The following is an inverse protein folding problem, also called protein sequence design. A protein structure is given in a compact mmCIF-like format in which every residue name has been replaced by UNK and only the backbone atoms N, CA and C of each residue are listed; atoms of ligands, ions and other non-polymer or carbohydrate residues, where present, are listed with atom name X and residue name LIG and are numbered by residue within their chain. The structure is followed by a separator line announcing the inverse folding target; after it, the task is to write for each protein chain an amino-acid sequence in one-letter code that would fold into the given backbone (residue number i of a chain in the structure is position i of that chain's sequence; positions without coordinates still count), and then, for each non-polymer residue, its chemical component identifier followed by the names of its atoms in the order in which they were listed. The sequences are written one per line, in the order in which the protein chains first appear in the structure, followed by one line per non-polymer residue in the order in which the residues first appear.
data_IF_829525319855
#
_entry.id   IF_829525319855
#
_cell.length_a   1.000
_cell.length_b   1.000
_cell.length_c   1.000
_cell.angle_alpha   90.00
_cell.angle_beta   90.00
_cell.angle_gamma   90.00
#
_symmetry.space_group_name_H-M   'P 1'
#
loop_
_entity.id
_entity.type
_entity.pdbx_description
1 polymer ?
#
# COMPACT_ATOMS: atom_id res chain seq x y z
N UNK A 1 31.75 -7.86 10.81
CA UNK A 1 31.31 -8.48 9.34
C UNK A 1 30.40 -7.89 8.98
N UNK A 2 30.52 -7.25 7.82
CA UNK A 2 29.48 -7.24 6.90
C UNK A 2 28.98 -8.90 6.44
N UNK A 3 27.37 -8.96 7.00
CA UNK A 3 26.58 -10.14 6.50
C UNK A 3 26.19 -9.40 5.00
N UNK A 4 26.60 -9.11 3.87
CA UNK A 4 25.91 -9.26 2.44
C UNK A 4 24.02 -9.27 2.66
N UNK A 5 23.37 -8.56 2.70
CA UNK A 5 22.32 -8.19 2.93
C UNK A 5 21.65 -8.42 1.41
N UNK A 6 21.70 -10.12 1.44
CA UNK A 6 20.88 -10.47 0.27
C UNK A 6 20.05 -10.13 -0.28
N UNK A 7 19.66 -9.03 -1.53
CA UNK A 7 18.53 -8.36 -1.89
C UNK A 7 17.30 -9.09 -1.96
N UNK A 8 16.80 -8.43 -1.07
CA UNK A 8 14.97 -9.14 -0.98
C UNK A 8 14.61 -8.23 -2.33
N UNK A 9 13.88 -9.57 -3.15
CA UNK A 9 13.62 -9.16 -4.47
C UNK A 9 11.94 -10.07 -4.38
N UNK A 10 10.99 -9.91 -5.11
CA UNK A 10 9.39 -9.78 -5.17
C UNK A 10 9.74 -10.57 -6.86
N UNK A 11 9.13 -11.70 -6.37
CA UNK A 11 9.00 -12.36 -7.61
C UNK A 11 7.55 -12.55 -8.32
N UNK A 12 7.37 -11.46 -8.60
CA UNK A 12 5.79 -11.65 -9.60
C UNK A 12 5.54 -10.66 -10.48
N UNK A 13 4.90 -11.16 -12.11
CA UNK A 13 5.10 -10.16 -12.53
C UNK A 13 4.33 -8.99 -12.54
N UNK A 14 4.74 -8.15 -13.01
CA UNK A 14 4.80 -6.65 -12.58
C UNK A 14 4.52 -5.88 -13.69
N UNK A 15 3.30 -5.09 -14.43
CA UNK A 15 3.40 -4.10 -15.47
C UNK A 15 3.44 -2.80 -13.87
N UNK A 16 4.20 -2.04 -14.55
CA UNK A 16 3.93 -0.47 -14.13
C UNK A 16 4.01 0.48 -14.96
N UNK A 17 2.64 1.44 -14.88
CA UNK A 17 2.28 2.67 -15.53
C UNK A 17 3.18 4.04 -15.39
N UNK A 18 3.52 4.57 -16.17
CA UNK A 18 4.21 5.59 -15.52
C UNK A 18 3.36 7.16 -15.42
N UNK A 19 3.43 8.03 -14.47
CA UNK A 19 3.49 9.18 -14.32
C UNK A 19 3.97 9.84 -15.76
N UNK A 20 3.72 11.54 -15.91
CA UNK A 20 4.14 11.90 -17.07
C UNK A 20 5.58 12.50 -16.66
N UNK A 21 6.48 12.85 -15.41
CA UNK A 21 7.32 12.88 -14.80
C UNK A 21 8.24 11.39 -14.56
N UNK A 22 7.23 10.25 -14.52
CA UNK A 22 8.06 8.89 -14.39
C UNK A 22 8.31 8.87 -15.50
N UNK A 23 7.55 9.26 -16.97
CA UNK A 23 8.10 8.98 -18.48
C UNK A 23 9.08 9.33 -18.92
N UNK A 24 8.97 10.94 -18.35
CA UNK A 24 10.47 11.88 -18.89
C UNK A 24 11.71 11.94 -18.17
N UNK A 25 11.21 11.03 -17.40
CA UNK A 25 12.65 10.56 -16.14
C UNK A 25 13.32 9.31 -17.01
N UNK A 26 12.13 8.42 -17.03
CA UNK A 26 12.86 6.77 -18.22
C UNK A 26 13.41 7.51 -19.37
N UNK A 27 12.82 8.42 -20.51
CA UNK A 27 12.82 8.95 -21.62
C UNK A 27 14.39 9.82 -21.87
N UNK A 28 15.27 10.56 -20.56
CA UNK A 28 16.07 10.88 -20.24
C UNK A 28 17.57 10.70 -19.66
N UNK A 29 16.79 9.08 -19.46
CA UNK A 29 18.02 8.10 -18.88
C UNK A 29 18.38 6.56 -20.21
N UNK A 30 17.55 7.04 -21.31
CA UNK A 30 17.46 6.61 -22.90
C UNK A 30 16.61 4.71 -22.27
N UNK A 31 16.34 4.59 -21.26
CA UNK A 31 15.64 3.48 -21.18
C UNK A 31 13.91 3.66 -22.18
N UNK A 32 14.01 2.37 -22.71
CA UNK A 32 12.71 2.10 -23.84
C UNK A 32 11.58 1.91 -22.63
N UNK A 33 10.15 2.71 -22.94
CA UNK A 33 9.34 2.27 -22.30
C UNK A 33 8.23 0.94 -23.41
N UNK A 34 7.42 0.35 -22.81
CA UNK A 34 6.41 -0.82 -23.78
C UNK A 34 4.89 0.16 -23.46
N UNK A 35 4.73 -0.15 -24.72
CA UNK A 35 3.10 -0.31 -24.97
C UNK A 35 2.33 -1.34 -23.77
N UNK A 36 1.99 -1.54 -23.02
CA UNK A 36 1.28 -2.29 -22.08
C UNK A 36 -0.03 -2.31 -22.22
N UNK A 37 -1.01 -3.70 -22.59
CA UNK A 37 -2.29 -3.72 -22.45
C UNK A 37 -2.31 -4.05 -21.27
N UNK A 38 -3.48 -3.51 -20.39
CA UNK A 38 -3.99 -3.53 -19.37
C UNK A 38 -5.59 -4.51 -19.33
N UNK A 39 -6.01 -4.85 -18.17
CA UNK A 39 -6.87 -5.80 -18.07
C UNK A 39 -8.42 -5.14 -18.94
N UNK A 40 -8.41 -3.83 -18.54
CA UNK A 40 -9.69 -3.45 -19.39
C UNK A 40 -9.26 -3.01 -20.64
N UNK A 41 -8.42 -3.84 -21.50
CA UNK A 41 -8.03 -3.90 -22.83
C UNK A 41 -7.84 -1.92 -23.19
N UNK A 42 -7.04 -1.16 -22.29
CA UNK A 42 -6.55 -0.17 -22.11
C UNK A 42 -5.17 -0.48 -22.51
N UNK A 43 -4.61 0.89 -22.83
CA UNK A 43 -3.00 0.92 -23.58
C UNK A 43 -2.20 2.10 -22.74
N UNK A 44 -1.40 1.42 -22.31
CA UNK A 44 -0.20 2.68 -21.27
C UNK A 44 1.15 2.32 -21.79
N UNK A 45 1.84 3.58 -21.50
CA UNK A 45 3.38 3.40 -21.43
C UNK A 45 3.87 3.39 -20.07
N UNK A 46 4.87 1.96 -20.02
CA UNK A 46 5.29 1.06 -18.95
C UNK A 46 6.27 0.70 -18.84
N UNK A 47 6.69 0.00 -18.04
CA UNK A 47 7.59 -1.00 -17.78
C UNK A 47 7.45 -2.70 -17.44
N UNK A 48 7.72 -3.70 -17.73
CA UNK A 48 7.39 -5.18 -17.53
C UNK A 48 8.31 -5.65 -16.54
N UNK A 49 8.59 -6.30 -15.83
CA UNK A 49 9.07 -6.92 -14.92
C UNK A 49 8.55 -8.31 -14.63
N UNK A 50 9.22 -9.39 -14.36
CA UNK A 50 9.34 -10.75 -13.59
C UNK A 50 9.36 -11.09 -12.10
N UNK A 51 10.33 -10.08 -12.11
CA UNK A 51 10.85 -9.64 -10.36
C UNK A 51 11.54 -8.47 -10.38
N UNK A 52 11.59 -7.99 -8.96
CA UNK A 52 12.03 -6.22 -9.07
C UNK A 52 12.29 -6.46 -7.21
N UNK A 53 13.20 -5.65 -6.79
CA UNK A 53 13.59 -4.82 -5.64
C UNK A 53 12.64 -4.39 -4.66
N UNK A 54 12.05 -4.27 -3.74
CA UNK A 54 11.08 -3.23 -3.05
C UNK A 54 11.50 -2.06 -2.97
N UNK A 55 12.48 -2.06 -2.49
CA UNK A 55 13.70 -0.44 -2.12
C UNK A 55 13.19 0.10 -3.39
N UNK A 56 13.34 -0.46 -4.72
CA UNK A 56 14.08 0.38 -5.84
C UNK A 56 12.50 0.74 -6.21
N UNK A 57 11.17 0.09 -6.38
CA UNK A 57 9.82 0.09 -6.45
C UNK A 57 9.32 1.13 -5.97
N UNK A 58 9.63 0.88 -4.06
CA UNK A 58 9.14 2.38 -3.60
C UNK A 58 9.33 3.52 -3.63
N UNK A 59 10.86 3.32 -4.10
CA UNK A 59 11.60 4.92 -4.59
C UNK A 59 11.10 5.52 -5.51
N UNK A 60 10.61 4.86 -6.63
CA UNK A 60 9.35 5.40 -7.90
C UNK A 60 8.24 5.84 -7.47
N UNK A 61 7.56 5.07 -6.28
CA UNK A 61 6.18 5.72 -6.05
C UNK A 61 6.49 7.08 -4.85
N UNK A 62 7.71 6.67 -3.80
CA UNK A 62 8.03 8.36 -3.38
C UNK A 62 8.26 9.43 -4.37
N UNK A 63 9.13 9.09 -5.70
CA UNK A 63 9.17 10.37 -6.65
C UNK A 63 8.27 10.23 -7.48
N UNK A 64 6.88 9.98 -7.03
CA UNK A 64 5.73 10.01 -8.13
C UNK A 64 6.12 9.92 -9.36
N UNK A 65 6.84 8.83 -9.62
CA UNK A 65 6.89 8.27 -11.23
C UNK A 65 5.45 6.96 -11.64
N UNK A 66 5.05 6.46 -10.72
CA UNK A 66 4.28 5.17 -10.79
C UNK A 66 2.94 6.28 -10.71
N UNK A 67 2.21 5.75 -11.95
CA UNK A 67 -0.01 6.22 -11.83
C UNK A 67 -0.01 4.78 -11.39
N UNK A 68 0.35 3.81 -11.79
CA UNK A 68 -0.88 2.44 -11.97
C UNK A 68 0.34 1.07 -12.05
N UNK A 69 -0.17 -0.15 -11.06
CA UNK A 69 0.69 -1.33 -11.29
C UNK A 69 -0.13 -2.09 -11.52
N UNK A 70 0.01 -3.05 -12.28
CA UNK A 70 -1.07 -4.57 -12.41
C UNK A 70 -0.21 -5.59 -12.11
N UNK A 71 0.09 -6.72 -12.05
CA UNK A 71 0.02 -8.41 -11.54
C UNK A 71 -1.75 -8.62 -12.14
N UNK A 72 -0.56 -9.97 -12.64
CA UNK A 72 -1.70 -11.31 -13.55
C UNK A 72 -1.53 -12.25 -13.51
N UNK A 73 -1.77 -13.42 -13.10
CA UNK A 73 -1.76 -15.02 -12.92
C UNK A 73 -2.53 -15.98 -12.70
N UNK A 74 -2.67 -17.01 -13.21
CA UNK A 74 -3.88 -17.86 -12.99
C UNK A 74 -3.92 -18.42 -11.79
N UNK A 75 -2.80 -18.22 -11.14
CA UNK A 75 -2.55 -18.64 -9.39
C UNK A 75 -1.73 -17.83 -8.35
N UNK A 76 -2.62 -17.31 -7.26
CA UNK A 76 -2.19 -16.36 -6.71
C UNK A 76 -1.78 -17.15 -5.54
N UNK A 77 -2.05 -18.14 -4.73
CA UNK A 77 -2.07 -18.96 -3.44
C UNK A 77 -0.44 -19.00 -3.77
N UNK A 78 -0.18 -19.51 -4.70
CA UNK A 78 1.56 -19.75 -4.65
C UNK A 78 2.35 -18.28 -4.44
N UNK A 79 2.20 -17.38 -4.57
CA UNK A 79 2.64 -16.53 -4.29
C UNK A 79 2.20 -15.28 -3.35
N UNK A 80 1.51 -15.84 -2.24
CA UNK A 80 0.70 -14.91 -1.25
C UNK A 80 1.41 -14.05 -0.80
N UNK A 81 2.88 -14.68 -0.28
CA UNK A 81 3.27 -13.26 0.43
C UNK A 81 3.93 -12.67 -0.31
N UNK A 82 4.33 -12.86 -1.72
CA UNK A 82 4.92 -11.43 -2.51
C UNK A 82 3.82 -10.63 -2.54
N UNK A 83 2.95 -11.27 -2.98
CA UNK A 83 1.22 -10.22 -3.41
C UNK A 83 0.73 -9.15 -2.08
N UNK A 84 1.07 -9.82 -0.77
CA UNK A 84 0.69 -8.78 0.69
C UNK A 84 2.10 -7.91 0.78
N UNK A 85 3.15 -8.64 0.55
CA UNK A 85 4.52 -7.76 0.61
C UNK A 85 4.08 -6.35 -0.32
N UNK A 86 3.66 -6.92 -1.82
CA UNK A 86 3.74 -5.51 -2.84
C UNK A 86 2.58 -4.85 -2.20
N UNK A 87 1.04 -5.48 -1.44
CA UNK A 87 0.09 -4.44 -1.12
C UNK A 87 0.77 -3.40 0.02
N UNK A 88 1.48 -4.19 1.11
CA UNK A 88 2.06 -3.25 2.47
C UNK A 88 2.96 -2.20 1.80
N UNK A 89 4.07 -2.83 0.62
CA UNK A 89 4.50 -1.43 0.37
C UNK A 89 4.06 -0.29 0.08
N UNK A 90 3.12 -0.27 -1.01
CA UNK A 90 2.34 0.55 -1.92
C UNK A 90 1.70 1.55 -0.56
N UNK A 91 0.84 0.38 0.32
CA UNK A 91 0.26 1.52 1.57
C UNK A 91 1.17 2.37 2.28
N UNK A 92 2.49 1.49 3.04
CA UNK A 92 3.58 2.23 3.41
C UNK A 92 4.39 3.28 2.59
N UNK A 93 4.28 3.42 1.01
CA UNK A 93 5.15 4.57 0.46
C UNK A 93 3.96 5.63 0.54
N UNK A 94 2.63 5.41 0.37
CA UNK A 94 1.30 6.50 0.90
C UNK A 94 1.82 7.25 1.72
N UNK A 95 1.98 6.28 3.03
CA UNK A 95 2.04 6.89 4.38
C UNK A 95 3.07 8.16 4.66
N UNK A 96 4.28 7.32 4.02
CA UNK A 96 5.42 8.23 4.10
C UNK A 96 5.58 9.44 3.46
N UNK A 97 4.81 9.41 2.21
CA UNK A 97 4.45 10.96 1.55
C UNK A 97 3.43 11.82 2.50
N UNK A 98 2.33 11.16 2.96
CA UNK A 98 1.45 11.65 3.62
C UNK A 98 1.83 12.30 5.13
N UNK A 99 2.67 11.86 5.35
CA UNK A 99 3.65 11.94 7.19
C UNK A 99 4.56 13.43 6.96
N UNK A 100 4.99 13.17 5.50
CA UNK A 100 6.44 14.43 5.36
C UNK A 100 5.69 15.33 5.35
N UNK A 101 4.17 15.59 4.32
CA UNK A 101 3.51 16.38 3.85
C UNK A 101 2.97 17.14 5.64
N UNK A 102 2.55 16.10 6.32
CA UNK A 102 1.69 16.40 7.47
C UNK A 102 2.87 17.41 8.27
N UNK A 103 3.52 17.01 8.35
CA UNK A 103 4.76 17.44 9.07
C UNK A 103 5.38 18.89 8.93
N UNK A 104 5.58 18.95 7.32
CA UNK A 104 5.96 19.86 6.62
C UNK A 104 4.25 21.01 6.70
N UNK A 105 3.75 21.32 6.94
CA UNK A 105 2.87 21.69 6.87
C UNK A 105 2.02 22.37 8.15
N UNK A 106 2.39 21.27 9.22
CA UNK A 106 2.56 21.95 10.66
C UNK A 106 3.65 22.40 11.51
N UNK A 107 5.02 22.04 10.96
CA UNK A 107 6.09 22.99 11.37
C UNK A 107 6.49 24.17 10.75
N UNK A 108 5.90 24.53 9.60
CA UNK A 108 5.81 26.20 9.40
C UNK A 108 5.01 26.64 10.40
N UNK A 109 3.92 26.06 10.80
CA UNK A 109 3.07 27.31 11.26
C UNK A 109 3.61 27.13 12.68
N UNK A 110 4.59 26.64 13.63
CA UNK A 110 5.52 27.19 14.85
C UNK A 110 5.74 28.33 14.75
N UNK A 111 5.41 28.84 16.12
CA UNK A 111 6.04 30.33 16.72
C UNK A 111 7.71 30.36 16.02
N UNK A 112 8.60 29.37 16.58
CA UNK A 112 9.45 29.69 16.22
C UNK A 112 10.36 30.44 14.50
N UNK A 113 9.25 29.24 13.39
CA UNK A 113 9.34 30.23 12.25
C UNK A 113 8.57 31.45 11.58
N UNK A 114 7.57 31.70 12.23
CA UNK A 114 6.82 32.87 12.41
C UNK A 114 8.26 33.63 12.70
N UNK A 115 8.29 33.52 13.62
CA UNK A 115 9.65 34.70 14.10
C UNK A 115 10.73 34.64 13.34
N UNK A 116 11.30 33.66 12.65
CA UNK A 116 12.34 33.42 12.10
C UNK A 116 12.04 34.09 10.42
N UNK A 117 10.74 34.21 10.15
CA UNK A 117 9.99 34.75 8.61
C UNK A 117 10.09 36.01 9.61
N UNK A 118 10.10 36.57 10.22
CA UNK A 118 9.46 38.07 10.46
C UNK A 118 11.34 39.07 10.33
N UNK A 119 11.87 37.84 11.07
CA UNK A 119 13.33 38.26 10.99
C UNK A 119 14.13 38.57 9.62
N UNK A 120 13.54 37.87 8.76
CA UNK A 120 14.24 37.57 7.53
C UNK A 120 13.19 37.61 6.48
N UNK A 121 12.66 38.33 6.06
CA UNK A 121 11.96 38.34 4.77
C UNK A 121 12.28 37.75 3.63
N UNK A 122 13.40 38.64 3.37
CA UNK A 122 13.97 37.84 1.95
C UNK A 122 13.57 36.42 1.79
N UNK A 123 14.14 35.27 2.92
CA UNK A 123 13.90 33.81 2.90
C UNK A 123 13.18 33.59 4.01
N UNK A 124 11.87 33.27 3.26
CA UNK A 124 10.57 33.04 4.35
C UNK A 124 10.81 31.39 4.36
N UNK A 125 10.41 31.08 5.08
CA UNK A 125 9.73 29.28 5.39
C UNK A 125 8.38 29.17 5.51
N UNK A 126 7.86 28.98 4.47
CA UNK A 126 6.38 29.47 4.13
C UNK A 126 5.36 28.12 3.19
N UNK A 127 4.58 27.98 2.73
CA UNK A 127 4.01 26.73 2.16
C UNK A 127 4.65 27.16 0.46
N UNK A 128 4.49 28.41 -0.04
CA UNK A 128 5.38 28.78 -0.79
C UNK A 128 7.31 28.22 -1.25
N UNK A 129 7.33 27.80 -0.43
CA UNK A 129 9.05 28.02 -0.28
C UNK A 129 9.44 27.10 -1.12
N UNK A 130 10.20 27.12 -2.17
CA UNK A 130 11.02 25.87 -2.82
C UNK A 130 12.38 26.31 -2.68
N UNK A 131 13.35 25.50 -2.04
CA UNK A 131 14.28 25.74 -1.95
C UNK A 131 14.87 24.59 -3.24
N UNK A 132 15.97 24.91 -3.73
CA UNK A 132 16.61 23.58 -4.86
C UNK A 132 16.82 22.73 -4.26
N UNK A 133 16.94 21.05 -4.38
CA UNK A 133 17.06 20.35 -3.94
C UNK A 133 19.22 20.08 -3.82
N UNK A 134 19.72 20.27 -4.62
CA UNK A 134 20.84 21.20 -4.43
C UNK A 134 21.41 21.54 -3.23
N UNK A 135 20.62 22.70 -3.21
CA UNK A 135 21.27 23.55 -1.91
C UNK A 135 20.96 23.11 -0.92
N UNK A 136 19.56 21.73 -0.82
CA UNK A 136 19.34 21.44 0.83
C UNK A 136 19.96 20.41 0.86
N UNK A 137 20.88 19.76 -0.48
CA UNK A 137 22.00 18.38 0.12
C UNK A 137 23.10 19.34 0.68
N UNK A 138 23.67 20.54 0.11
CA UNK A 138 24.37 20.65 0.42
C UNK A 138 24.44 21.42 1.81
N UNK A 139 23.35 22.25 2.44
CA UNK A 139 23.24 22.55 3.41
C UNK A 139 23.09 21.66 4.45
N UNK A 140 23.05 20.10 4.43
CA UNK A 140 22.33 19.23 5.30
C UNK A 140 24.24 18.47 5.25
N UNK A 141 24.57 18.30 4.39
CA UNK A 141 25.54 17.51 3.97
C UNK A 141 27.27 17.65 5.03
N UNK A 142 26.62 18.56 6.03
CA UNK A 142 27.83 18.97 6.57
C UNK A 142 27.41 19.12 7.96
N UNK A 143 26.13 18.31 8.40
CA UNK A 143 25.08 18.12 9.71
C UNK A 143 24.90 17.09 9.65
N UNK A 144 25.05 16.00 9.55
CA UNK A 144 24.68 14.50 10.08
C UNK A 144 25.10 14.27 11.47
N UNK A 145 26.09 15.22 12.33
CA UNK A 145 25.72 14.54 13.58
C UNK A 145 24.87 15.41 14.45
N UNK A 146 23.88 16.33 13.66
CA UNK A 146 23.28 16.97 14.06
C UNK A 146 21.64 16.55 13.83
N UNK A 147 22.03 15.71 12.72
CA UNK A 147 20.68 15.22 12.06
C UNK A 147 20.51 14.07 13.41
N UNK A 148 21.66 13.24 13.36
CA UNK A 148 21.36 12.15 14.46
C UNK A 148 21.22 12.21 16.10
N UNK A 149 21.81 13.24 16.31
CA UNK A 149 21.65 14.06 17.58
C UNK A 149 19.47 14.19 17.92
N UNK A 150 19.56 15.08 16.56
CA UNK A 150 17.82 15.42 16.39
C UNK A 150 17.02 13.97 16.51
N UNK A 151 17.55 13.37 15.67
CA UNK A 151 16.68 11.58 15.89
C UNK A 151 16.49 10.45 16.89
N UNK A 152 17.49 11.14 17.88
CA UNK A 152 17.55 10.55 18.76
C UNK A 152 17.06 11.36 20.06
N UNK A 153 16.94 12.64 20.11
CA UNK A 153 16.37 13.39 20.91
C UNK A 153 15.18 13.18 20.28
N UNK A 154 14.08 13.31 19.19
CA UNK A 154 12.81 12.80 18.66
C UNK A 154 12.04 11.41 18.94
N UNK A 155 12.94 10.13 18.84
CA UNK A 155 12.83 8.88 18.84
C UNK A 155 13.02 8.55 20.37
N UNK A 156 13.95 9.05 21.65
CA UNK A 156 14.37 7.71 22.30
C UNK A 156 12.83 8.12 23.34
N UNK A 157 11.82 9.15 23.80
CA UNK A 157 10.89 8.93 24.53
C UNK A 157 9.65 8.34 23.42
N UNK A 158 9.34 8.38 22.26
CA UNK A 158 8.67 7.23 21.64
C UNK A 158 8.85 5.96 22.01
N UNK A 159 10.04 5.54 21.58
CA UNK A 159 11.08 4.44 21.71
C UNK A 159 10.64 3.97 23.47
N UNK A 160 11.02 4.65 24.42
CA UNK A 160 10.51 4.52 25.63
C UNK A 160 9.09 4.15 26.13
N UNK A 161 8.10 5.31 25.43
CA UNK A 161 6.77 4.46 25.44
C UNK A 161 6.35 3.45 25.00
N UNK A 162 7.18 2.75 23.41
CA UNK A 162 6.63 1.60 22.98
C UNK A 162 6.88 0.29 24.09
N UNK A 163 8.31 0.23 24.44
CA UNK A 163 8.84 -0.31 25.46
C UNK A 163 8.01 -0.86 26.62
N UNK A 164 7.53 0.12 27.36
CA UNK A 164 6.85 0.88 28.47
C UNK A 164 5.09 -0.35 28.41
N UNK A 165 4.94 -0.15 27.03
CA UNK A 165 3.28 -0.57 26.65
C UNK A 165 3.29 -2.32 26.90
N UNK A 166 2.36 -1.90 27.85
CA UNK A 166 1.96 -3.55 28.29
C UNK A 166 1.32 -4.47 27.20
N UNK A 167 0.57 -3.57 26.60
CA UNK A 167 -0.42 -4.22 25.54
C UNK A 167 -0.02 -5.03 24.16
N UNK A 168 1.39 -4.59 23.81
CA UNK A 168 1.91 -5.01 22.66
C UNK A 168 2.87 -6.14 22.82
N UNK A 169 2.97 -7.00 22.30
CA UNK A 169 4.00 -8.22 21.94
C UNK A 169 5.45 -7.83 21.94
N UNK A 170 6.39 -8.46 22.81
CA UNK A 170 7.57 -8.66 22.07
C UNK A 170 7.91 -7.98 20.83
N UNK A 171 7.32 -8.55 19.61
CA UNK A 171 7.27 -8.85 18.36
C UNK A 171 6.37 -7.57 17.63
N UNK A 172 5.60 -6.95 18.30
CA UNK A 172 5.16 -5.54 17.99
C UNK A 172 6.07 -4.49 18.23
N UNK A 173 6.23 -4.39 19.31
CA UNK A 173 7.47 -3.51 20.21
C UNK A 173 8.71 -3.53 18.90
N UNK A 174 9.05 -4.44 18.67
CA UNK A 174 9.83 -4.58 17.43
C UNK A 174 9.96 -3.55 16.54
N UNK A 175 8.36 -4.38 15.88
CA UNK A 175 8.22 -3.92 14.75
C UNK A 175 7.85 -1.81 14.45
N UNK A 176 7.26 -1.76 15.99
CA UNK A 176 7.07 0.07 16.15
C UNK A 176 8.03 0.42 15.84
N UNK A 177 9.29 -0.04 16.65
CA UNK A 177 10.87 0.72 16.99
C UNK A 177 11.14 0.97 15.84
N UNK A 178 11.00 -0.04 14.69
CA UNK A 178 11.98 -0.28 13.27
C UNK A 178 10.92 0.69 12.42
N UNK A 179 9.12 1.11 12.45
CA UNK A 179 8.57 1.80 11.91
C UNK A 179 8.85 3.48 12.14
N UNK A 180 9.13 4.10 13.49
CA UNK A 180 9.41 5.27 13.65
C UNK A 180 9.97 5.64 13.65
N UNK A 181 11.25 4.68 13.16
CA UNK A 181 12.63 5.21 12.95
C UNK A 181 12.54 5.56 11.67
N UNK A 182 12.03 4.52 10.59
CA UNK A 182 11.89 4.36 9.31
C UNK A 182 11.18 5.50 8.63
N UNK A 183 9.60 6.10 9.07
CA UNK A 183 9.28 7.44 8.54
C UNK A 183 9.85 8.65 8.95
N UNK A 184 11.08 9.03 10.06
CA UNK A 184 11.45 9.87 10.44
C UNK A 184 13.01 9.83 9.76
N UNK A 185 13.13 8.85 8.90
CA UNK A 185 14.48 8.48 7.87
C UNK A 185 13.42 8.64 6.68
N UNK A 186 12.34 8.79 6.26
CA UNK A 186 11.80 8.93 5.04
C UNK A 186 11.30 10.67 5.11
N UNK A 187 11.61 11.58 5.76
CA UNK A 187 11.22 13.10 5.60
C UNK A 187 12.15 13.92 4.79
N UNK A 188 11.69 14.54 3.89
CA UNK A 188 12.30 14.71 2.90
C UNK A 188 13.41 16.15 3.16
N UNK A 189 14.60 16.16 2.50
CA UNK A 189 15.67 17.10 2.68
C UNK A 189 15.14 18.87 3.07
N UNK A 190 13.34 18.93 2.71
CA UNK A 190 12.97 20.22 3.14
C UNK A 190 12.88 20.23 5.11
N UNK A 191 12.02 18.60 5.14
CA UNK A 191 12.03 18.80 6.96
C UNK A 191 12.63 18.64 7.31
N UNK A 192 14.15 17.72 6.92
CA UNK A 192 15.22 17.78 7.66
C UNK A 192 16.19 19.20 8.16
N UNK A 193 16.09 20.11 6.35
CA UNK A 193 16.49 21.54 6.74
C UNK A 193 15.96 22.10 7.81
N UNK A 194 14.27 22.07 8.11
CA UNK A 194 14.00 22.75 8.77
C UNK A 194 14.31 22.54 10.67
N UNK A 195 14.20 20.89 10.88
CA UNK A 195 14.45 20.66 11.72
C UNK A 195 15.84 21.10 12.29
N UNK A 196 17.11 20.74 11.09
CA UNK A 196 18.49 21.00 11.88
C UNK A 196 18.65 22.89 11.82
N UNK A 197 17.88 22.89 11.42
CA UNK A 197 18.03 24.92 11.65
C UNK A 197 17.29 25.26 12.45
N UNK A 198 16.76 24.90 13.42
CA UNK A 198 15.55 25.19 14.54
C UNK A 198 16.07 24.17 15.54
N UNK A 199 17.36 23.41 15.04
CA UNK A 199 17.58 22.22 16.36
C UNK A 199 18.24 22.83 17.66
N UNK A 200 17.43 22.70 18.50
CA UNK A 200 18.21 23.70 20.09
C UNK A 200 18.07 25.21 20.43
N UNK A 201 17.05 25.38 19.03
CA UNK A 201 16.91 26.78 19.47
C UNK A 201 15.25 27.14 20.29
N UNK A 202 15.16 28.41 20.77
CA UNK A 202 13.59 28.68 21.71
C UNK A 202 12.81 28.55 20.68
N UNK A 203 11.55 27.37 20.97
CA UNK A 203 10.79 27.02 20.15
C UNK A 203 10.69 25.66 19.92
N UNK A 204 11.72 25.03 19.37
CA UNK A 204 12.18 23.57 18.77
C UNK A 204 11.21 22.60 19.89
N UNK A 205 10.87 22.58 20.91
CA UNK A 205 10.30 21.90 21.43
C UNK A 205 8.32 21.62 21.20
N UNK A 206 8.63 22.98 20.69
CA UNK A 206 6.70 22.90 19.21
C UNK A 206 6.82 21.59 18.30
N UNK A 207 8.35 21.91 17.62
CA UNK A 207 8.50 20.90 16.40
C UNK A 207 8.92 19.29 17.07
N UNK A 208 9.56 19.29 17.91
CA UNK A 208 9.14 18.06 18.70
C UNK A 208 8.16 17.69 19.23
N UNK A 209 7.05 17.95 19.25
CA UNK A 209 6.02 17.93 19.99
C UNK A 209 4.94 17.42 18.65
N UNK A 210 4.97 18.13 17.75
CA UNK A 210 4.35 17.66 16.58
C UNK A 210 4.85 16.37 15.59
N UNK A 211 6.51 16.34 15.80
CA UNK A 211 6.79 15.20 15.10
C UNK A 211 6.80 13.93 16.15
N UNK A 212 6.60 13.82 17.36
CA UNK A 212 6.22 12.77 17.97
C UNK A 212 4.49 12.37 18.03
N UNK A 213 3.49 13.69 18.07
CA UNK A 213 2.41 13.07 18.01
C UNK A 213 2.00 12.47 16.49
N UNK A 214 2.73 12.85 15.38
CA UNK A 214 2.62 12.83 14.35
C UNK A 214 3.22 11.14 14.47
N UNK A 215 4.17 11.14 14.58
CA UNK A 215 5.05 9.33 14.50
C UNK A 215 3.92 8.29 15.67
N UNK A 216 3.08 9.03 16.51
CA UNK A 216 2.26 8.07 17.50
C UNK A 216 1.22 7.70 16.56
N UNK A 217 0.35 8.91 15.77
CA UNK A 217 -0.84 8.71 15.10
C UNK A 217 -0.38 7.67 13.24
N UNK A 218 1.05 7.82 13.05
CA UNK A 218 1.33 6.84 11.53
C UNK A 218 1.60 5.55 11.89
N UNK A 219 1.82 5.42 13.42
CA UNK A 219 1.82 3.87 13.99
C UNK A 219 0.90 3.25 13.92
N UNK A 220 -0.47 4.02 14.35
CA UNK A 220 -1.49 3.57 13.99
C UNK A 220 -2.50 3.11 13.36
N UNK A 221 -1.99 4.32 12.03
CA UNK A 221 -2.56 4.50 10.45
C UNK A 221 -2.26 3.03 9.91
N UNK A 222 -0.53 2.85 10.14
CA UNK A 222 0.12 1.66 9.52
C UNK A 222 -0.59 0.56 9.93
N UNK A 223 -0.99 -0.08 10.75
CA UNK A 223 -2.17 -1.16 10.93
C UNK A 223 -2.74 -1.36 9.81
N UNK A 224 -3.55 -0.58 9.22
CA UNK A 224 -4.56 -0.50 7.59
C UNK A 224 -3.78 -1.18 6.76
N UNK A 225 -2.45 -1.34 6.39
CA UNK A 225 -1.49 -1.53 5.55
C UNK A 225 -1.42 -3.21 5.89
N UNK A 226 -1.35 -3.62 6.65
CA UNK A 226 -1.83 -5.06 7.46
C UNK A 226 -3.67 -5.46 6.72
N UNK A 227 -4.47 -5.07 7.19
CA UNK A 227 -5.80 -5.02 7.22
C UNK A 227 -6.14 -4.92 5.09
N UNK A 228 -5.56 -4.05 4.22
CA UNK A 228 -5.05 -3.87 2.84
C UNK A 228 -4.50 -5.30 2.68
N UNK A 229 -3.76 -5.44 2.99
CA UNK A 229 -2.87 -6.52 2.09
C UNK A 229 -3.33 -8.11 2.29
N UNK A 230 -4.28 -8.08 3.44
CA UNK A 230 -5.03 -9.27 3.46
C UNK A 230 -6.41 -9.38 3.08
N UNK A 231 -6.79 -8.25 2.63
CA UNK A 231 -7.89 -8.06 2.01
C UNK A 231 -8.23 -8.39 0.50
N UNK A 232 -6.90 -7.69 -0.22
CA UNK A 232 -6.26 -7.73 -1.41
C UNK A 232 -6.29 -9.25 -2.23
N UNK A 233 -5.66 -10.01 -0.72
CA UNK A 233 -4.96 -11.33 -0.95
C UNK A 233 -6.25 -12.37 -0.97
N UNK A 234 -7.36 -11.90 -0.14
CA UNK A 234 -8.45 -12.98 0.30
C UNK A 234 -9.20 -12.61 -1.06
N UNK A 235 -9.21 -11.53 -1.42
CA UNK A 235 -10.03 -11.31 -3.40
C UNK A 235 -9.46 -11.76 -4.16
N UNK A 236 -8.35 -12.20 -3.95
CA UNK A 236 -7.17 -12.65 -5.26
C UNK A 236 -7.88 -14.47 -5.44
N UNK A 237 -7.39 -15.20 -4.24
CA UNK A 237 -7.83 -16.51 -3.70
C UNK A 237 -9.21 -16.64 -4.02
N UNK A 238 -10.43 -15.97 -3.60
CA UNK A 238 -11.64 -15.95 -3.90
C UNK A 238 -11.84 -16.33 -5.39
N UNK A 239 -11.22 -15.09 -6.46
CA UNK A 239 -11.53 -15.55 -7.50
C UNK A 239 -11.23 -16.39 -8.55
N UNK A 240 -9.78 -16.66 -7.78
CA UNK A 240 -8.67 -17.96 -7.94
C UNK A 240 -9.67 -19.30 -8.24
N UNK A 241 -9.97 -19.66 -7.08
CA UNK A 241 -10.64 -20.67 -6.68
C UNK A 241 -12.01 -20.95 -7.48
N UNK A 242 -12.81 -19.92 -7.80
CA UNK A 242 -13.55 -19.93 -8.35
C UNK A 242 -13.56 -20.22 -10.19
N UNK A 243 -12.46 -19.35 -10.23
CA UNK A 243 -11.87 -20.13 -12.28
C UNK A 243 -11.08 -21.45 -11.81
N UNK A 244 -10.76 -22.25 -10.67
CA UNK A 244 -10.39 -23.43 -10.34
C UNK A 244 -11.88 -24.33 -10.71
N UNK A 245 -12.51 -24.03 -10.02
CA UNK A 245 -13.51 -24.65 -9.66
C UNK A 245 -13.90 -25.11 -11.27
N UNK A 246 -14.91 -24.12 -11.37
CA UNK A 246 -15.14 -23.80 -12.99
C UNK A 246 -14.26 -24.81 -14.02
N UNK A 247 -12.82 -24.60 -13.98
CA UNK A 247 -12.53 -25.58 -15.08
C UNK A 247 -12.05 -26.74 -14.73
N UNK A 248 -12.11 -27.28 -13.25
CA UNK A 248 -12.39 -28.30 -12.81
C UNK A 248 -13.33 -29.00 -13.61
N UNK A 249 -15.02 -28.60 -13.23
CA UNK A 249 -16.16 -29.12 -13.50
C UNK A 249 -16.20 -29.40 -15.17
N UNK A 250 -15.26 -28.52 -15.60
CA UNK A 250 -15.38 -28.99 -17.35
C UNK A 250 -14.26 -30.09 -17.68
N UNK A 251 -12.98 -30.13 -16.82
CA UNK A 251 -12.21 -30.96 -17.40
C UNK A 251 -12.28 -32.69 -16.84
N UNK A 252 -13.21 -32.95 -15.77
CA UNK A 252 -13.17 -33.70 -14.90
C UNK A 252 -14.73 -34.39 -14.89
N UNK A 253 -15.47 -33.88 -15.98
CA UNK A 253 -16.81 -33.77 -16.14
C UNK A 253 -17.47 -35.52 -15.37
N UNK A 254 -18.32 -35.87 -14.89
CA UNK A 254 -18.51 -37.73 -14.61
C UNK A 254 -18.18 -38.06 -13.94
N UNK A 255 -16.70 -36.89 -12.85
CA UNK A 255 -16.82 -37.87 -11.95
C UNK A 255 -17.81 -37.26 -10.44
N UNK A 256 -17.87 -37.87 -9.76
CA UNK A 256 -18.50 -37.85 -8.50
C UNK A 256 -17.83 -37.06 -7.03
N UNK A 257 -18.51 -35.75 -6.50
CA UNK A 257 -17.36 -35.26 -5.60
C UNK A 257 -15.97 -34.07 -6.59
N UNK A 258 -16.52 -33.91 -7.99
CA UNK A 258 -15.22 -33.13 -8.51
C UNK A 258 -14.88 -31.75 -7.61
N UNK A 259 -15.64 -31.23 -7.09
CA UNK A 259 -15.57 -30.39 -5.96
C UNK A 259 -14.40 -30.16 -4.77
N UNK A 260 -13.92 -31.88 -4.24
CA UNK A 260 -13.19 -32.09 -3.97
C UNK A 260 -11.61 -32.38 -4.16
N UNK A 261 -11.65 -32.67 -5.87
CA UNK A 261 -10.33 -33.26 -6.34
C UNK A 261 -9.61 -31.09 -6.81
N UNK A 262 -9.84 -30.18 -6.26
CA UNK A 262 -9.19 -29.21 -6.48
C UNK A 262 -8.28 -28.74 -5.21
N UNK A 263 -8.29 -29.79 -4.29
CA UNK A 263 -7.57 -30.09 -3.25
C UNK A 263 -6.52 -30.80 -3.06
N UNK A 264 -6.65 -31.65 -4.48
CA UNK A 264 -5.00 -32.44 -4.91
C UNK A 264 -4.22 -31.63 -5.19
N UNK A 265 -2.68 -31.62 -4.64
CA UNK A 265 -1.60 -30.42 -5.48
C UNK A 265 -1.57 -30.69 -6.65
N UNK A 266 -1.46 -32.20 -7.37
CA UNK A 266 -1.35 -32.49 -8.74
C UNK A 266 -2.26 -32.48 -9.89
N UNK A 267 -3.69 -32.64 -9.80
CA UNK A 267 -4.65 -32.11 -9.66
C UNK A 267 -4.57 -30.58 -10.28
N UNK A 268 -4.75 -29.55 -9.06
CA UNK A 268 -4.53 -28.14 -9.00
C UNK A 268 -3.45 -27.59 -10.30
N UNK A 269 -2.20 -28.19 -10.07
CA UNK A 269 -1.37 -27.88 -11.13
C UNK A 269 -1.52 -28.25 -12.29
N UNK A 270 -2.73 -28.91 -12.75
CA UNK A 270 -2.77 -29.39 -14.06
C UNK A 270 -4.07 -28.27 -14.81
N UNK A 271 -5.01 -28.43 -13.64
CA UNK A 271 -6.09 -26.96 -13.77
C UNK A 271 -5.36 -25.72 -14.11
N UNK A 272 -4.04 -25.48 -13.19
CA UNK A 272 -3.65 -23.81 -13.58
C UNK A 272 -2.79 -24.13 -14.64
N UNK A 273 -2.42 -25.00 -15.09
CA UNK A 273 -1.35 -25.13 -16.39
C UNK A 273 -2.73 -24.66 -17.66
N UNK A 274 -3.63 -25.34 -17.38
CA UNK A 274 -5.18 -25.42 -18.13
C UNK A 274 -5.40 -23.97 -18.23
N UNK A 275 -5.84 -23.38 -17.12
CA UNK A 275 -6.41 -21.93 -17.12
C UNK A 275 -5.40 -21.16 -17.56
N UNK A 276 -3.42 -21.19 -17.68
CA UNK A 276 -2.58 -20.65 -18.35
C UNK A 276 -2.45 -20.56 -19.73
N UNK A 277 -3.04 -21.80 -20.38
CA UNK A 277 -3.05 -21.79 -21.59
C UNK A 277 -4.11 -21.71 -22.04
N UNK A 278 -5.33 -21.08 -21.82
CA UNK A 278 -6.44 -20.67 -22.23
C UNK A 278 -6.66 -19.17 -21.91
N UNK A 279 -5.40 -18.46 -21.29
CA UNK A 279 -5.12 -16.97 -20.65
C UNK A 279 -6.47 -16.97 -20.05
N UNK A 280 -7.27 -17.44 -19.19
CA UNK A 280 -7.94 -17.50 -17.69
C UNK A 280 -7.24 -16.91 -16.74
N UNK A 281 -7.06 -15.39 -16.52
CA UNK A 281 -5.88 -14.58 -15.31
C UNK A 281 -7.18 -14.19 -14.57
N UNK A 282 -6.42 -14.01 -13.69
CA UNK A 282 -7.07 -12.94 -12.80
C UNK A 282 -6.02 -11.64 -12.41
N UNK A 283 -6.55 -10.45 -12.64
CA UNK A 283 -5.80 -9.53 -12.72
C UNK A 283 -6.28 -8.58 -10.94
N UNK A 284 -4.92 -7.90 -10.96
CA UNK A 284 -4.78 -7.56 -9.80
C UNK A 284 -3.96 -5.91 -10.12
N UNK A 285 -4.72 -4.43 -9.71
CA UNK A 285 -4.20 -3.56 -10.07
C UNK A 285 -4.44 -2.34 -8.99
N UNK A 286 -3.09 -1.77 -9.06
CA UNK A 286 -2.78 -0.37 -7.77
C UNK A 286 -2.82 0.75 -8.52
N UNK A 287 -4.05 1.49 -8.72
CA UNK A 287 -3.77 3.24 -9.24
C UNK A 287 -3.30 4.32 -8.24
N UNK A 288 -2.39 4.85 -8.12
CA UNK A 288 -2.10 5.72 -7.13
C UNK A 288 -2.53 6.97 -8.05
N UNK A 289 -3.06 8.27 -6.57
CA UNK A 289 -3.26 9.57 -7.12
C UNK A 289 -2.20 9.89 -6.46
N UNK A 290 -1.90 11.44 -6.92
CA UNK A 290 -0.68 12.55 -6.41
C UNK A 290 0.04 12.61 -7.47
N UNK A 291 0.26 12.75 -8.72
CA UNK A 291 1.03 13.12 -9.76
C UNK A 291 1.34 15.19 -9.39
N UNK A 292 2.41 15.42 -9.71
CA UNK A 292 2.46 17.08 -10.09
C UNK A 292 1.11 17.62 -10.47
N UNK A 293 0.15 17.38 -11.34
CA UNK A 293 -1.00 17.66 -12.21
C UNK A 293 -2.08 17.10 -11.33
N UNK A 294 -2.32 16.46 -10.46
CA UNK A 294 -3.36 15.47 -9.76
C UNK A 294 -4.18 16.59 -8.32
N UNK A 295 -4.82 17.58 -8.66
CA UNK A 295 -5.60 18.15 -7.57
C UNK A 295 -6.48 17.30 -7.21
N UNK A 296 -6.66 17.83 -6.08
CA UNK A 296 -7.59 17.02 -5.15
C UNK A 296 -7.54 15.24 -5.04
N UNK A 297 -6.75 14.51 -5.57
CA UNK A 297 -6.16 13.34 -5.75
C UNK A 297 -5.00 12.69 -4.73
N UNK A 298 -4.55 13.49 -4.06
CA UNK A 298 -3.58 13.44 -3.12
C UNK A 298 -4.17 12.47 -2.17
N UNK A 299 -3.61 11.41 -1.86
CA UNK A 299 -3.68 10.20 -0.97
C UNK A 299 -4.33 9.12 -1.41
N UNK A 300 -5.28 9.12 -2.68
CA UNK A 300 -6.12 8.31 -3.05
C UNK A 300 -5.33 6.95 -3.55
N UNK A 301 -6.02 5.82 -3.29
CA UNK A 301 -5.41 4.60 -3.32
C UNK A 301 -6.52 3.80 -4.20
N UNK A 302 -6.54 3.60 -5.59
CA UNK A 302 -7.59 2.45 -5.48
C UNK A 302 -7.33 1.25 -6.06
N UNK A 303 -7.53 0.00 -5.31
CA UNK A 303 -7.46 -1.44 -5.64
C UNK A 303 -8.63 -1.71 -6.70
N UNK A 304 -8.07 -2.82 -8.08
CA UNK A 304 -9.19 -3.24 -8.55
C UNK A 304 -8.47 -4.42 -9.30
N UNK A 305 -9.61 -5.48 -8.45
CA UNK A 305 -9.58 -6.82 -9.05
C UNK A 305 -10.54 -6.94 -10.25
N UNK A 306 -9.90 -7.62 -11.64
CA UNK A 306 -10.52 -7.64 -12.74
C UNK A 306 -10.49 -9.71 -12.63
N UNK A 307 -12.11 -10.33 -12.53
CA UNK A 307 -12.29 -11.47 -12.82
C UNK A 307 -12.87 -11.73 -14.11
N UNK A 308 -12.93 -12.63 -15.01
CA UNK A 308 -13.74 -13.43 -16.04
C UNK A 308 -14.63 -14.07 -14.98
N UNK A 309 -15.39 -13.66 -14.97
CA UNK A 309 -16.90 -14.42 -13.90
C UNK A 309 -18.00 -14.11 -15.05
N UNK A 310 -19.01 -14.86 -15.19
CA UNK A 310 -20.69 -15.30 -15.63
C UNK A 310 -21.06 -15.18 -14.15
N UNK A 311 -20.78 -14.82 -13.23
CA UNK A 311 -21.80 -14.83 -11.83
C UNK A 311 -21.98 -13.53 -11.29
N UNK A 312 -21.75 -11.87 -12.15
CA UNK A 312 -21.42 -10.83 -11.11
C UNK A 312 -22.72 -11.02 -10.51
N UNK A 313 -24.11 -10.97 -10.30
CA UNK A 313 -24.98 -10.63 -9.63
C UNK A 313 -24.34 -11.11 -8.32
N UNK A 314 -24.12 -12.48 -8.21
CA UNK A 314 -23.83 -13.48 -6.81
C UNK A 314 -22.83 -12.67 -6.12
N UNK A 315 -22.16 -12.48 -7.20
CA UNK A 315 -20.46 -11.64 -6.34
C UNK A 315 -21.25 -10.20 -5.55
N UNK A 316 -21.92 -9.30 -6.49
CA UNK A 316 -22.16 -8.32 -6.06
C UNK A 316 -23.53 -8.28 -4.76
N UNK A 317 -24.15 -9.07 -4.60
CA UNK A 317 -25.24 -9.50 -3.78
C UNK A 317 -24.19 -9.73 -2.59
N UNK A 318 -23.38 -11.00 -2.48
CA UNK A 318 -22.31 -11.37 -1.36
C UNK A 318 -21.67 -10.23 -0.76
N UNK A 319 -20.93 -9.41 -1.86
CA UNK A 319 -19.93 -8.38 -1.04
C UNK A 319 -21.05 -7.05 -0.20
N UNK A 320 -22.19 -6.87 -1.08
CA UNK A 320 -23.16 -5.53 0.06
C UNK A 320 -23.95 -6.01 0.61
N UNK A 321 -24.36 -7.42 1.04
CA UNK A 321 -24.92 -8.03 2.47
C UNK A 321 -24.34 -8.13 3.11
N UNK A 322 -22.79 -8.44 3.22
CA UNK A 322 -21.58 -8.45 3.80
C UNK A 322 -20.79 -7.40 4.05
N UNK A 323 -20.87 -6.58 3.67
CA UNK A 323 -20.45 -5.03 3.88
C UNK A 323 -21.15 -4.65 5.15
N UNK A 324 -22.61 -5.09 5.19
CA UNK A 324 -23.67 -4.28 6.08
C UNK A 324 -23.93 -5.26 7.18
N UNK A 325 -23.27 -5.89 7.49
CA UNK A 325 -23.53 -6.85 8.74
C UNK A 325 -22.51 -6.40 9.71
N UNK A 326 -23.37 -6.31 10.92
CA UNK A 326 -23.32 -5.94 12.26
C UNK A 326 -22.63 -6.06 12.96
N UNK A 327 -21.38 -5.81 13.12
CA UNK A 327 -20.11 -6.07 13.88
C UNK A 327 -20.14 -5.79 15.45
N UNK A 328 -21.16 -5.57 15.78
CA UNK A 328 -20.90 -4.94 17.65
C UNK A 328 -21.21 -5.86 18.40
N UNK A 329 -20.78 -6.90 18.03
CA UNK A 329 -21.29 -8.15 18.99
C UNK A 329 -20.22 -9.68 18.74
N UNK A 330 -19.61 -9.52 17.63
CA UNK A 330 -18.62 -10.50 17.36
C UNK A 330 -17.09 -9.87 16.63
N UNK A 331 -16.46 -10.68 17.15
CA UNK A 331 -15.16 -11.09 16.46
C UNK A 331 -15.04 -11.48 15.56
N UNK A 332 -13.36 -10.85 14.76
CA UNK A 332 -13.35 -12.02 13.34
C UNK A 332 -13.64 -13.09 13.70
N UNK A 333 -13.00 -13.71 14.75
CA UNK A 333 -13.04 -15.06 15.09
C UNK A 333 -13.98 -15.86 15.59
N UNK A 334 -15.04 -14.98 16.07
CA UNK A 334 -16.24 -15.13 16.20
C UNK A 334 -16.95 -15.58 14.55
N UNK A 335 -16.99 -14.85 13.70
CA UNK A 335 -17.69 -15.44 12.36
C UNK A 335 -17.03 -16.78 11.80
N UNK A 336 -15.56 -16.95 12.30
CA UNK A 336 -14.60 -17.89 11.79
C UNK A 336 -15.76 -19.20 12.11
N UNK A 337 -15.80 -19.11 13.71
CA UNK A 337 -16.54 -20.05 14.01
C UNK A 337 -18.13 -20.60 14.42
N UNK A 338 -18.44 -19.59 13.60
CA UNK A 338 -20.14 -20.04 13.61
C UNK A 338 -20.18 -20.40 11.77
N UNK A 339 -19.67 -20.28 10.64
CA UNK A 339 -19.65 -20.75 9.46
C UNK A 339 -19.85 -22.22 9.89
N UNK A 340 -20.69 -23.08 8.65
CA UNK A 340 -21.48 -24.86 8.79
C UNK A 340 -19.89 -25.29 7.89
N UNK A 341 -19.39 -26.54 8.72
CA UNK A 341 -18.46 -26.98 7.66
C UNK A 341 -18.59 -27.42 6.26
N UNK A 342 -18.11 -26.96 5.44
CA UNK A 342 -17.92 -26.87 4.03
C UNK A 342 -18.27 -25.89 3.72
N UNK A 343 -19.00 -25.02 3.61
CA UNK A 343 -18.63 -23.38 3.27
C UNK A 343 -17.27 -22.83 3.99
N UNK A 344 -16.58 -23.16 4.11
CA UNK A 344 -15.34 -22.05 5.09
C UNK A 344 -14.30 -21.58 3.59
N UNK A 345 -14.75 -21.67 2.45
CA UNK A 345 -13.91 -21.57 1.39
C UNK A 345 -13.56 -20.18 0.72
N UNK A 346 -14.84 -19.34 0.70
CA UNK A 346 -14.77 -18.71 -0.40
C UNK A 346 -15.39 -17.29 0.43
N UNK A 347 -16.54 -17.42 1.62
CA UNK A 347 -17.49 -16.58 1.74
C UNK A 347 -16.83 -15.73 2.90
N UNK A 348 -15.34 -15.93 3.58
CA UNK A 348 -15.15 -15.26 4.32
C UNK A 348 -14.19 -14.06 4.16
N UNK A 349 -13.34 -14.00 3.03
CA UNK A 349 -12.77 -12.62 2.43
C UNK A 349 -13.50 -11.55 2.85
N UNK A 350 -14.83 -11.17 2.53
CA UNK A 350 -16.27 -10.47 2.36
C UNK A 350 -16.68 -9.94 3.68
N UNK A 351 -16.43 -10.68 5.06
CA UNK A 351 -16.96 -10.64 5.98
C UNK A 351 -15.80 -9.48 6.59
N UNK A 352 -14.18 -9.58 5.70
CA UNK A 352 -13.09 -8.42 6.24
C UNK A 352 -13.15 -7.16 5.59
N UNK A 353 -14.28 -7.04 4.71
CA UNK A 353 -14.64 -5.81 3.91
C UNK A 353 -15.10 -4.71 5.43
N UNK A 354 -15.90 -5.31 5.91
CA UNK A 354 -16.63 -4.38 7.22
C UNK A 354 -15.32 -3.89 8.65
N UNK A 355 -14.75 -5.16 8.82
CA UNK A 355 -13.49 -5.01 9.84
C UNK A 355 -12.09 -3.87 9.29
N UNK A 356 -12.51 -3.94 7.77
CA UNK A 356 -11.64 -3.37 7.26
C UNK A 356 -11.24 -1.59 7.36
N UNK A 357 -13.34 -1.42 7.03
CA UNK A 357 -14.19 -0.37 7.23
C UNK A 357 -14.00 0.27 8.88
N UNK A 358 -14.32 -0.10 9.54
CA UNK A 358 -14.13 -0.24 11.26
C UNK A 358 -12.54 0.20 11.18
N UNK A 359 -10.93 -0.55 10.90
CA UNK A 359 -10.21 -0.16 10.60
C UNK A 359 -10.15 1.29 9.86
N UNK A 360 -10.12 1.59 8.72
CA UNK A 360 -10.05 2.68 8.26
C UNK A 360 -10.74 3.91 8.66
N UNK A 361 -11.89 3.85 9.18
CA UNK A 361 -12.70 4.93 10.24
C UNK A 361 -12.46 5.25 11.51
N UNK A 362 -11.48 4.34 12.66
CA UNK A 362 -10.75 5.12 13.46
C UNK A 362 -9.51 5.68 13.30
N UNK A 363 -8.62 5.59 11.87
CA UNK A 363 -7.63 6.44 11.61
C UNK A 363 -8.33 7.22 10.59
N UNK A 364 -9.25 8.00 10.29
CA UNK A 364 -9.74 8.96 9.74
C UNK A 364 -9.29 8.55 8.22
N UNK A 365 -9.39 7.43 7.28
CA UNK A 365 -8.95 7.08 5.81
C UNK A 365 -10.46 7.01 5.75
N UNK A 366 -10.73 7.39 4.61
CA UNK A 366 -12.61 7.05 3.87
C UNK A 366 -12.11 5.45 2.67
N UNK A 367 -12.86 4.92 3.25
CA UNK A 367 -12.92 3.47 2.34
C UNK A 367 -14.54 3.13 1.87
N UNK A 368 -14.04 3.26 0.47
CA UNK A 368 -15.40 2.21 -0.02
C UNK A 368 -15.05 1.40 -1.02
N UNK A 369 -16.19 0.53 -0.81
CA UNK A 369 -16.15 -0.89 -2.25
C UNK A 369 -17.34 -1.08 -2.89
N UNK A 370 -17.05 -1.08 -4.45
CA UNK A 370 -17.82 -1.14 -5.07
C UNK A 370 -17.70 -2.23 -6.26
N UNK A 371 -18.62 -3.06 -6.57
CA UNK A 371 -18.73 -4.02 -7.59
C UNK A 371 -19.64 -3.80 -8.61
N UNK A 372 -18.74 -4.21 -9.76
CA UNK A 372 -19.60 -3.56 -10.80
C UNK A 372 -19.08 -4.66 -12.57
N UNK A 373 -19.82 -5.00 -13.19
CA UNK A 373 -19.39 -5.27 -14.31
C UNK A 373 -19.07 -4.71 -15.22
N UNK A 374 -17.85 -4.70 -16.15
CA UNK A 374 -17.76 -4.49 -17.26
C UNK A 374 -18.48 -4.24 -18.58
N UNK A 375 -19.61 -3.91 -19.18
CA UNK A 375 -20.30 -4.26 -20.17
C UNK A 375 -19.75 -4.36 -21.70
N UNK A 376 -18.25 -4.28 -21.63
CA UNK A 376 -17.56 -4.67 -22.92
C UNK A 376 -16.55 -5.08 -22.69
N UNK A 377 -16.66 -6.23 -21.63
CA UNK A 377 -15.59 -7.36 -21.45
C UNK A 377 -16.00 -8.53 -20.41
N UNK A 378 -16.99 -8.57 -19.77
CA UNK A 378 -17.69 -9.69 -19.31
C UNK A 378 -16.75 -9.64 -18.32
N UNK A 379 -15.95 -8.48 -17.23
CA UNK A 379 -15.23 -8.71 -16.28
C UNK A 379 -16.20 -8.33 -15.15
N UNK A 380 -15.93 -8.85 -14.18
CA UNK A 380 -16.38 -8.67 -12.76
C UNK A 380 -15.49 -8.00 -12.38
N UNK A 381 -15.53 -6.74 -12.29
CA UNK A 381 -14.44 -5.58 -11.05
C UNK A 381 -14.89 -5.31 -10.12
N UNK A 382 -14.29 -5.52 -8.83
CA UNK A 382 -14.28 -5.24 -7.87
C UNK A 382 -13.05 -4.09 -7.36
N UNK A 383 -13.83 -3.03 -7.04
CA UNK A 383 -12.85 -1.67 -6.46
C UNK A 383 -12.81 -1.23 -5.43
N UNK A 384 -11.97 -1.20 -4.64
CA UNK A 384 -11.50 -0.68 -3.14
C UNK A 384 -10.93 0.35 -3.75
N UNK A 385 -11.41 1.67 -2.75
CA UNK A 385 -10.98 2.98 -2.98
C UNK A 385 -10.84 3.59 -1.63
N UNK A 386 -9.21 3.66 -1.41
CA UNK A 386 -8.97 4.75 -0.33
C UNK A 386 -8.41 5.98 -0.42
N UNK A 387 -8.97 7.07 0.79
CA UNK A 387 -8.19 8.26 0.97
C UNK A 387 -8.15 8.76 2.29
N UNK A 388 -6.43 8.52 1.88
CA UNK A 388 -5.70 8.47 3.04
C UNK A 388 -5.41 9.97 3.98
#
# INVERSE_FOLDING_TARGET
MCAEKKKFILDLPLKIILTEEGTSHFLSHKKQLLNLKLADNRSAHGVSMTSFSPGSLQDMILLGYISKMEISMPEFVSHRQDVMDLSKLIVFSILYKQFDSEIYAAIIKCECIRHHNRQNPSSLIDEKTVIPEKQLRMTLAMKDSTIQAAKKTILDPVWKSIMSNSEYSPEEKNVYLLMTEKFLNRLTLMNWYIIVKFYKTDGFNEILSILRQQLASYMTKSKVAEYISVMVMELALNSENNNVKKAAKYLYQGIDNSDTLIFDPKIRSEIVKELQRKHELVFLSWTLGGGSMSIGKQGLLQITLYNKDDEFQEVKENIESKMSANLNKKSLIDFYRQMPDGQEGTDLGLYYLSYLEDACKKVNIKFESIVNQSSSSDLTVINLKFNF
#
